data_IF_866997368560
#
_entry.id   IF_866997368560
#
_cell.length_a   1.000
_cell.length_b   1.000
_cell.length_c   1.000
_cell.angle_alpha   90.00
_cell.angle_beta   90.00
_cell.angle_gamma   90.00
#
_symmetry.space_group_name_H-M   'P 1'
#
loop_
_entity.id
_entity.type
_entity.pdbx_description
1 polymer ?
#
# COMPACT_ATOMS: atom_id res chain seq x y z
N UNK A 1 -15.16 -17.51 -7.05
CA UNK A 1 -13.40 -17.00 -6.58
C UNK A 1 -13.22 -16.99 -5.33
N UNK A 2 -11.61 -16.71 -5.05
CA UNK A 2 -10.85 -16.56 -3.82
C UNK A 2 -11.15 -15.29 -3.52
N UNK A 3 -10.97 -14.27 -4.43
CA UNK A 3 -11.35 -13.00 -3.73
C UNK A 3 -12.94 -12.72 -2.99
N UNK A 4 -13.70 -13.10 -3.74
CA UNK A 4 -15.17 -12.87 -3.58
C UNK A 4 -15.97 -13.91 -2.49
N UNK A 5 -15.02 -14.75 -2.30
CA UNK A 5 -14.96 -15.85 -1.14
C UNK A 5 -14.86 -14.27 0.29
N UNK A 6 -13.18 -14.36 0.60
CA UNK A 6 -13.27 -13.60 0.94
C UNK A 6 -13.76 -12.57 1.58
N UNK A 7 -14.90 -11.55 0.71
CA UNK A 7 -15.22 -10.35 0.83
C UNK A 7 -16.65 -10.70 1.76
N UNK A 8 -17.10 -12.18 1.06
CA UNK A 8 -18.13 -12.30 1.64
C UNK A 8 -17.99 -12.93 3.63
N UNK A 9 -16.70 -12.67 4.00
CA UNK A 9 -16.43 -13.10 5.26
C UNK A 9 -15.91 -11.87 5.95
N UNK A 10 -15.81 -10.66 5.57
CA UNK A 10 -15.72 -9.17 5.55
C UNK A 10 -16.92 -8.79 6.40
N UNK A 11 -17.29 -8.82 6.86
CA UNK A 11 -18.13 -7.54 7.88
C UNK A 11 -18.48 -6.19 6.95
N UNK A 12 -19.55 -5.79 6.39
CA UNK A 12 -20.11 -4.87 5.25
C UNK A 12 -19.48 -3.61 6.07
N UNK A 13 -19.79 -3.44 7.06
CA UNK A 13 -19.07 -1.79 7.50
C UNK A 13 -17.49 -1.57 7.21
N UNK A 14 -16.76 -2.98 6.66
CA UNK A 14 -15.48 -2.24 6.26
C UNK A 14 -15.14 -2.53 4.95
N UNK A 15 -16.42 -2.72 4.02
CA UNK A 15 -16.14 -2.47 2.31
C UNK A 15 -15.31 -1.43 1.74
N UNK A 16 -16.07 0.14 2.47
CA UNK A 16 -15.44 1.06 2.15
C UNK A 16 -13.87 1.38 2.85
N UNK A 17 -13.07 0.45 3.16
CA UNK A 17 -11.50 0.60 3.33
C UNK A 17 -10.95 -0.23 2.39
N UNK A 18 -11.71 -1.39 1.93
CA UNK A 18 -10.96 -2.23 0.90
C UNK A 18 -10.59 -1.38 -0.94
N UNK A 19 -9.54 -1.58 -1.65
CA UNK A 19 -9.47 -1.61 -2.48
C UNK A 19 -8.62 -2.74 -3.16
N UNK A 20 -9.74 -3.08 -4.45
CA UNK A 20 -8.90 -4.08 -5.61
C UNK A 20 -8.21 -4.09 -6.31
N UNK A 21 -7.50 -4.73 -6.70
CA UNK A 21 -6.29 -4.89 -7.18
C UNK A 21 -6.29 -5.86 -8.86
N UNK A 22 -7.69 -6.24 -8.57
CA UNK A 22 -8.10 -7.17 -10.04
C UNK A 22 -9.20 -7.17 -9.78
N UNK A 23 -10.14 -7.98 -10.83
CA UNK A 23 -11.77 -7.95 -10.63
C UNK A 23 -12.35 -6.83 -10.71
N UNK A 24 -11.98 -5.76 -10.99
CA UNK A 24 -12.60 -4.06 -10.56
C UNK A 24 -14.14 -4.27 -10.73
N UNK A 25 -15.18 -5.11 -11.35
CA UNK A 25 -16.47 -5.19 -10.79
C UNK A 25 -16.52 -5.45 -9.29
N UNK A 26 -15.60 -6.34 -8.47
CA UNK A 26 -16.31 -6.64 -7.13
C UNK A 26 -16.36 -5.21 -6.53
N UNK A 27 -15.95 -3.71 -7.07
CA UNK A 27 -16.00 -2.89 -6.41
C UNK A 27 -16.86 -2.33 -6.43
N UNK A 28 -18.04 -2.75 -7.51
CA UNK A 28 -19.55 -2.19 -7.30
C UNK A 28 -20.57 -3.44 -6.42
N UNK A 29 -19.97 -4.65 -6.91
CA UNK A 29 -21.13 -5.72 -6.12
C UNK A 29 -21.10 -5.54 -5.03
N UNK A 30 -19.81 -5.19 -3.94
CA UNK A 30 -19.55 -5.45 -2.60
C UNK A 30 -19.72 -3.64 -2.24
N UNK A 31 -19.87 -2.48 -2.99
CA UNK A 31 -19.38 -1.26 -2.93
C UNK A 31 -18.08 -0.95 -1.68
N UNK A 32 -17.27 -1.72 -2.21
CA UNK A 32 -15.61 -1.61 -1.81
C UNK A 32 -14.99 0.42 -2.09
N UNK A 33 -14.43 0.52 -1.63
CA UNK A 33 -13.94 2.01 -1.66
C UNK A 33 -13.27 2.34 -3.19
N UNK A 34 -12.64 1.60 -3.98
CA UNK A 34 -11.92 1.42 -5.15
C UNK A 34 -11.39 0.59 -5.78
N UNK A 35 -10.25 0.60 -6.76
CA UNK A 35 -9.82 -0.05 -7.51
C UNK A 35 -8.33 0.69 -7.29
N UNK A 36 -7.08 -0.34 -7.64
CA UNK A 36 -5.98 -0.02 -7.73
C UNK A 36 -5.35 -0.55 -8.98
N UNK A 37 -4.84 0.46 -10.18
CA UNK A 37 -4.06 0.26 -10.97
C UNK A 37 -2.30 -0.22 -10.77
N UNK A 38 -2.11 -1.16 -11.98
CA UNK A 38 -0.51 -2.13 -11.52
C UNK A 38 -0.35 -2.66 -12.67
N UNK A 39 0.77 -3.10 -13.15
CA UNK A 39 1.01 -3.82 -14.43
C UNK A 39 0.01 -4.55 -15.06
N UNK A 40 -0.93 -5.85 -14.27
CA UNK A 40 -1.41 -6.30 -14.80
C UNK A 40 -3.07 -5.56 -15.21
N UNK A 41 -3.24 -5.03 -14.36
CA UNK A 41 -4.71 -4.35 -14.63
C UNK A 41 -4.34 -2.55 -15.08
N UNK A 42 -3.46 -1.71 -15.92
CA UNK A 42 -3.02 -0.57 -15.84
C UNK A 42 -4.59 0.11 -16.45
N UNK A 43 -5.57 0.03 -16.70
CA UNK A 43 -6.44 0.85 -17.26
C UNK A 43 -7.34 0.76 -16.63
N UNK A 44 -8.05 2.30 -16.39
CA UNK A 44 -8.87 2.69 -15.80
C UNK A 44 -10.32 1.84 -16.82
N UNK A 45 -11.52 1.17 -15.63
CA UNK A 45 -12.37 0.93 -16.35
C UNK A 45 -13.75 1.73 -17.21
N UNK A 46 -13.98 1.47 -18.29
CA UNK A 46 -14.79 2.72 -18.51
C UNK A 46 -16.30 2.82 -17.73
N UNK A 47 -16.52 4.76 -18.09
CA UNK A 47 -17.45 5.26 -17.18
C UNK A 47 -16.91 4.89 -15.87
N UNK A 48 -15.49 4.88 -15.51
CA UNK A 48 -15.39 4.40 -13.77
C UNK A 48 -15.71 5.28 -13.04
N UNK A 49 -16.13 5.82 -12.15
CA UNK A 49 -16.41 6.70 -10.95
C UNK A 49 -16.41 5.89 -9.92
N UNK A 50 -15.16 6.43 -8.92
CA UNK A 50 -15.03 5.88 -7.44
C UNK A 50 -13.51 6.33 -7.20
N UNK A 51 -12.57 5.70 -6.03
CA UNK A 51 -11.63 6.06 -6.06
C UNK A 51 -10.66 5.12 -6.63
N UNK A 52 -9.30 5.79 -7.11
CA UNK A 52 -8.11 5.33 -8.37
C UNK A 52 -6.74 5.13 -6.98
N UNK A 53 -6.00 4.17 -7.25
CA UNK A 53 -4.65 4.37 -6.52
C UNK A 53 -3.82 3.40 -8.01
N UNK A 54 -2.53 3.63 -7.63
CA UNK A 54 -1.96 3.15 -8.97
C UNK A 54 -0.31 2.59 -8.14
N UNK A 55 0.33 1.89 -8.78
CA UNK A 55 1.67 1.24 -8.39
C UNK A 55 2.79 2.21 -9.32
N UNK A 56 3.55 2.67 -8.49
CA UNK A 56 4.49 3.76 -9.31
C UNK A 56 5.88 3.09 -8.92
N UNK A 57 6.71 2.55 -9.58
CA UNK A 57 8.51 1.97 -9.35
C UNK A 57 9.69 3.43 -9.76
N UNK A 58 9.13 4.16 -9.85
CA UNK A 58 10.01 5.83 -10.15
C UNK A 58 9.50 6.93 -9.44
N UNK A 59 10.27 7.81 -9.39
CA UNK A 59 10.15 9.67 -8.78
C UNK A 59 9.31 10.10 -10.02
N UNK A 60 9.54 9.48 -11.70
CA UNK A 60 8.82 10.20 -12.92
C UNK A 60 7.57 9.32 -12.96
N UNK A 61 7.35 8.37 -12.81
CA UNK A 61 5.83 7.62 -12.46
C UNK A 61 5.19 8.47 -11.32
N UNK A 62 5.47 8.30 -10.19
CA UNK A 62 4.72 9.40 -9.35
C UNK A 62 4.45 10.84 -10.09
N UNK A 63 5.13 11.64 -10.48
CA UNK A 63 5.03 13.18 -10.93
C UNK A 63 3.72 12.73 -12.15
N UNK A 64 3.84 11.75 -12.62
CA UNK A 64 2.61 11.26 -13.89
C UNK A 64 1.79 11.08 -13.71
N UNK A 65 1.39 9.70 -12.41
CA UNK A 65 0.24 9.32 -11.91
C UNK A 65 -0.33 10.11 -11.17
N UNK A 66 0.54 10.37 -9.85
CA UNK A 66 -0.13 11.26 -8.76
C UNK A 66 -1.45 11.93 -9.37
N UNK A 67 -1.69 12.92 -10.73
CA UNK A 67 -2.87 13.72 -10.57
C UNK A 67 -3.79 13.42 -11.18
N UNK A 68 -4.34 12.04 -11.76
CA UNK A 68 -4.87 10.89 -11.94
C UNK A 68 -5.71 10.59 -10.97
N UNK A 69 -5.10 10.15 -9.90
CA UNK A 69 -4.87 9.15 -8.76
C UNK A 69 -5.29 10.15 -7.67
N UNK A 70 -6.19 8.84 -6.43
CA UNK A 70 -6.29 9.85 -5.36
C UNK A 70 -5.31 10.10 -4.26
N UNK A 71 -4.48 8.48 -4.30
CA UNK A 71 -2.78 8.26 -4.01
C UNK A 71 -2.47 7.38 -5.32
N UNK A 72 -0.84 7.17 -4.83
CA UNK A 72 -0.14 6.42 -5.60
C UNK A 72 1.04 5.48 -4.09
N UNK A 73 1.39 4.32 -4.69
CA UNK A 73 2.38 3.71 -4.10
C UNK A 73 3.92 3.90 -4.64
N UNK A 74 4.75 4.26 -4.06
CA UNK A 74 5.75 4.14 -4.77
C UNK A 74 6.99 3.09 -3.82
N UNK A 75 7.29 2.08 -4.33
CA UNK A 75 8.00 0.63 -4.67
C UNK A 75 9.17 0.59 -5.21
N UNK A 76 10.18 0.36 -4.27
CA UNK A 76 10.66 0.09 -3.10
C UNK A 76 11.33 1.39 -2.39
N UNK A 77 10.29 1.28 -1.28
CA UNK A 77 11.45 2.84 -0.76
C UNK A 77 12.50 2.36 0.08
N UNK A 78 12.27 0.97 0.86
CA UNK A 78 13.65 0.33 1.75
C UNK A 78 13.85 -0.85 1.13
N UNK A 79 14.99 -1.74 1.38
CA UNK A 79 15.48 -3.11 1.31
C UNK A 79 14.13 -4.10 1.64
N UNK A 80 13.99 -5.14 0.43
CA UNK A 80 12.70 -5.74 0.65
C UNK A 80 13.00 -7.26 1.80
N UNK A 81 12.10 -7.36 3.00
CA UNK A 81 12.00 -7.99 3.97
C UNK A 81 11.66 -9.72 3.43
N UNK A 82 11.10 -9.46 2.19
CA UNK A 82 10.42 -10.76 1.74
C UNK A 82 10.72 -11.09 0.70
N UNK A 83 11.53 -10.71 -0.41
CA UNK A 83 11.97 -10.68 -1.73
C UNK A 83 13.43 -10.44 -1.85
N UNK A 84 13.94 -11.64 -1.99
CA UNK A 84 15.59 -11.41 -2.58
C UNK A 84 15.37 -10.79 -3.75
N UNK A 85 16.55 -9.81 -3.50
CA UNK A 85 17.25 -8.71 -4.63
C UNK A 85 16.09 -7.99 -5.18
N UNK A 86 15.53 -7.61 -3.93
CA UNK A 86 14.64 -5.99 -4.66
C UNK A 86 15.13 -4.86 -3.18
N UNK A 87 16.59 -4.12 -3.93
CA UNK A 87 16.96 -3.20 -3.38
C UNK A 87 15.76 -1.99 -3.40
N UNK A 88 16.43 -0.83 -2.52
CA UNK A 88 15.81 0.31 -2.37
C UNK A 88 16.64 1.09 -3.12
N UNK A 89 14.94 1.85 -4.05
CA UNK A 89 15.64 2.35 -5.53
C UNK A 89 16.38 4.03 -5.28
N UNK A 90 16.19 4.60 -4.20
CA UNK A 90 16.70 6.25 -3.65
C UNK A 90 17.45 6.06 -2.15
N UNK A 91 18.55 6.60 -2.49
CA UNK A 91 19.08 7.01 -1.01
C UNK A 91 18.13 8.15 -0.26
N UNK A 92 18.67 8.31 1.07
CA UNK A 92 17.79 8.95 1.59
C UNK A 92 17.75 10.90 1.72
N UNK A 93 18.72 11.43 0.62
CA UNK A 93 19.24 12.60 0.28
C UNK A 93 18.23 12.88 -1.29
N UNK A 94 17.84 11.94 -1.84
CA UNK A 94 17.42 11.43 -3.00
C UNK A 94 15.58 11.83 -2.67
N UNK A 95 15.17 10.75 -1.68
CA UNK A 95 13.82 10.96 -1.06
C UNK A 95 13.45 12.67 -0.35
N UNK A 96 14.95 13.21 -0.02
CA UNK A 96 14.34 14.50 0.99
C UNK A 96 14.68 15.23 -0.15
N UNK A 97 14.96 15.47 -1.45
CA UNK A 97 14.95 16.30 -2.36
C UNK A 97 13.41 16.00 -3.93
N UNK A 98 13.11 15.28 -3.11
CA UNK A 98 12.09 14.56 -4.44
C UNK A 98 10.77 15.13 -3.27
N UNK A 99 10.75 15.02 -2.03
CA UNK A 99 10.23 15.88 -0.97
C UNK A 99 9.72 17.04 -1.44
N UNK A 100 10.99 17.89 -1.45
CA UNK A 100 11.30 18.81 -1.44
C UNK A 100 10.25 20.10 -2.83
N UNK A 101 10.88 18.98 -3.83
CA UNK A 101 10.19 19.04 -5.24
C UNK A 101 8.67 18.99 -5.66
N UNK A 102 8.41 18.51 -4.07
CA UNK A 102 6.62 17.90 -4.39
C UNK A 102 6.81 16.80 -5.02
N UNK A 103 7.08 16.36 -5.12
CA UNK A 103 6.83 14.73 -6.05
C UNK A 103 6.63 14.00 -4.61
N UNK A 104 7.24 13.88 -3.51
CA UNK A 104 6.40 12.97 -2.17
C UNK A 104 5.68 13.91 -1.66
N UNK A 105 4.50 13.71 -1.35
CA UNK A 105 3.61 14.43 -0.50
C UNK A 105 2.32 13.32 0.24
N UNK A 106 1.25 13.97 0.71
CA UNK A 106 0.35 13.15 1.23
C UNK A 106 -0.49 12.40 0.50
N UNK A 107 -0.18 12.40 -0.89
CA UNK A 107 -0.86 11.15 -2.02
C UNK A 107 0.57 10.18 -2.20
N UNK A 108 1.44 10.08 -1.27
CA UNK A 108 2.42 9.19 -1.73
C UNK A 108 2.65 8.42 -0.86
N UNK A 109 2.07 7.63 -0.84
CA UNK A 109 2.40 6.33 0.21
C UNK A 109 3.47 5.35 -0.13
N UNK A 110 4.74 5.20 0.79
CA UNK A 110 5.84 4.29 0.73
C UNK A 110 5.44 2.88 0.81
N UNK A 111 6.18 1.64 0.09
CA UNK A 111 5.70 0.39 -0.05
C UNK A 111 6.98 -0.15 -0.21
N UNK A 112 7.20 -1.10 0.34
CA UNK A 112 8.59 -1.97 0.22
C UNK A 112 9.60 -1.53 1.42
N UNK A 113 10.15 -2.60 2.34
CA UNK A 113 10.98 -3.51 3.39
C UNK A 113 10.29 -2.55 4.95
N UNK A 114 9.21 -2.13 4.48
CA UNK A 114 8.67 -0.96 5.91
C UNK A 114 8.69 -2.03 7.25
N UNK A 115 9.21 -1.47 8.14
CA UNK A 115 8.93 -1.95 9.48
C UNK A 115 8.93 -1.04 10.55
N UNK A 116 8.61 -1.39 11.68
CA UNK A 116 8.81 -0.56 12.92
C UNK A 116 10.35 0.12 12.88
N UNK A 117 11.27 -0.28 12.12
CA UNK A 117 12.53 0.27 12.68
C UNK A 117 12.61 1.16 11.68
N UNK A 118 12.12 1.57 10.30
CA UNK A 118 11.74 2.78 9.37
C UNK A 118 10.72 3.75 8.94
N UNK A 119 9.73 3.19 9.84
CA UNK A 119 8.64 4.09 9.82
C UNK A 119 8.86 5.42 10.01
N UNK A 120 9.49 6.18 10.91
CA UNK A 120 9.89 7.46 11.11
C UNK A 120 10.69 8.36 9.97
N UNK A 121 11.75 7.28 9.08
CA UNK A 121 11.90 7.54 8.21
C UNK A 121 10.52 8.13 6.78
N UNK A 122 9.71 7.36 7.26
CA UNK A 122 8.81 7.55 6.29
C UNK A 122 8.33 9.21 6.58
N UNK A 123 8.20 9.21 7.83
CA UNK A 123 7.11 10.26 7.82
C UNK A 123 8.28 11.61 7.60
N UNK A 124 9.89 11.37 7.71
CA UNK A 124 10.98 12.58 7.11
C UNK A 124 11.20 12.83 6.27
N UNK A 125 10.38 11.66 5.20
CA UNK A 125 10.85 11.64 3.49
C UNK A 125 9.18 12.12 3.12
N UNK A 126 8.57 12.41 3.97
CA UNK A 126 6.87 13.39 3.72
C UNK A 126 5.70 12.55 2.92
N UNK A 127 5.95 11.29 2.99
CA UNK A 127 5.26 10.59 2.55
C UNK A 127 3.66 10.80 3.30
N UNK A 128 2.57 10.43 2.94
CA UNK A 128 1.14 10.78 3.20
C UNK A 128 1.01 9.01 4.32
N UNK A 129 1.90 8.09 4.02
CA UNK A 129 1.87 6.82 4.82
C UNK A 129 2.53 5.77 4.39
N UNK A 130 2.15 4.54 5.37
CA UNK A 130 2.92 3.46 4.78
C UNK A 130 2.37 2.75 5.00
N UNK A 131 2.35 2.10 3.41
CA UNK A 131 1.84 0.20 2.98
C UNK A 131 3.00 -0.72 3.69
N UNK A 132 2.29 -1.79 4.62
CA UNK A 132 2.79 -2.66 5.17
C UNK A 132 2.69 -4.31 4.97
N UNK A 133 3.38 -5.30 4.28
CA UNK A 133 3.19 -6.56 4.30
C UNK A 133 3.60 -7.39 5.06
N UNK A 134 4.74 -7.75 4.45
CA UNK A 134 5.79 -8.42 5.05
C UNK A 134 6.01 -8.51 6.43
N UNK A 135 6.55 -7.33 6.59
CA UNK A 135 6.47 -6.97 8.44
C UNK A 135 5.61 -7.12 9.25
N UNK A 136 4.23 -7.55 8.91
CA UNK A 136 3.08 -7.77 9.30
C UNK A 136 2.94 -9.57 9.49
N UNK A 137 2.79 -10.04 7.99
CA UNK A 137 2.00 -11.02 7.45
C UNK A 137 3.47 -12.24 7.92
N UNK A 138 4.99 -12.24 7.56
CA UNK A 138 5.88 -12.94 7.66
C UNK A 138 5.91 -13.12 9.26
N UNK A 139 5.21 -12.58 10.29
CA UNK A 139 5.60 -13.45 11.90
C UNK A 139 4.52 -13.97 11.96
N UNK A 140 3.75 -14.22 11.09
CA UNK A 140 2.36 -14.57 11.59
C UNK A 140 2.44 -16.28 10.76
N UNK A 141 2.44 -17.28 11.30
CA UNK A 141 2.46 -18.88 10.42
C UNK A 141 0.98 -19.29 11.12
N UNK A 142 -0.03 -19.39 9.75
CA UNK A 142 -1.42 -20.11 10.33
C UNK A 142 -1.56 -21.35 10.25
N UNK A 143 -0.27 -22.09 10.15
CA UNK A 143 -0.23 -23.73 10.41
C UNK A 143 0.22 -24.02 12.25
N UNK A 144 0.82 -23.28 12.54
CA UNK A 144 2.07 -23.46 13.49
C UNK A 144 1.14 -22.62 15.01
N UNK A 145 0.04 -21.59 14.08
CA UNK A 145 -0.43 -20.68 15.64
C UNK A 145 -1.62 -19.97 15.02
N UNK A 146 -2.88 -20.56 15.25
CA UNK A 146 -4.26 -19.71 15.79
C UNK A 146 -4.87 -18.59 16.65
N UNK A 147 -3.17 -18.29 17.55
CA UNK A 147 -3.06 -16.81 18.49
C UNK A 147 -2.99 -15.74 17.52
N UNK A 148 -4.34 -15.02 16.89
CA UNK A 148 -3.90 -13.95 16.14
C UNK A 148 -4.13 -12.58 17.49
N UNK A 149 -3.43 -13.21 18.69
CA UNK A 149 -3.27 -11.55 19.71
C UNK A 149 -2.24 -10.90 19.38
N UNK A 150 -0.67 -11.90 19.24
CA UNK A 150 0.37 -11.22 18.79
C UNK A 150 0.11 -10.62 17.33
N UNK A 151 -0.15 -11.15 16.27
CA UNK A 151 -0.51 -9.96 15.41
C UNK A 151 -1.16 -9.15 14.98
N UNK A 152 -2.06 -8.92 16.21
CA UNK A 152 -2.96 -7.84 16.65
C UNK A 152 -1.89 -7.15 17.00
N UNK A 153 -1.18 -7.52 17.91
CA UNK A 153 -0.39 -5.96 19.31
C UNK A 153 0.59 -6.17 18.35
N UNK A 154 0.82 -6.62 16.96
CA UNK A 154 2.21 -6.06 16.96
C UNK A 154 1.40 -5.07 15.22
N UNK A 155 0.47 -5.21 14.97
CA UNK A 155 -0.15 -4.08 14.13
C UNK A 155 -0.31 -2.96 14.78
N UNK A 156 -0.91 -3.19 16.16
CA UNK A 156 -1.56 -2.10 16.99
C UNK A 156 -0.05 -1.14 17.36
N UNK A 157 1.19 -1.96 17.53
CA UNK A 157 2.55 -1.32 17.45
C UNK A 157 2.70 -0.32 16.36
N UNK A 158 2.91 -1.08 14.70
CA UNK A 158 2.80 -0.63 13.45
C UNK A 158 1.95 1.05 13.84
N UNK A 159 0.37 0.60 13.76
CA UNK A 159 -0.49 1.52 14.09
C UNK A 159 0.15 2.88 14.39
N UNK A 160 0.46 2.49 16.13
CA UNK A 160 0.72 3.84 16.96
C UNK A 160 1.97 4.40 16.57
N UNK A 161 3.07 3.85 16.02
CA UNK A 161 4.24 4.82 15.69
C UNK A 161 4.07 5.41 13.46
N UNK A 162 2.81 4.73 12.98
CA UNK A 162 2.41 5.08 11.78
C UNK A 162 1.90 6.61 12.37
N UNK A 163 1.11 6.85 13.10
CA UNK A 163 0.45 7.47 13.75
C UNK A 163 1.02 9.02 14.51
#
# INVERSE_FOLDING_TARGET
MFAERLLTLIPEQYHKRIVVHGHFYLKDEYRLKGIHLNHRNPDIPENYKGHISCSCHSLEEVKEKKRRCDYVFLSPVFDSISKLNYHASYTPEEMKKAHKAGIIDKKVIALGGIDTFNLDEVKEYGFGGAAILGALWNKFDLRSNRNYSELITHFRKLKKQAD
#
